data_IF_874988649969
#
_entry.id   IF_874988649969
#
_cell.length_a   1.000
_cell.length_b   1.000
_cell.length_c   1.000
_cell.angle_alpha   90.00
_cell.angle_beta   90.00
_cell.angle_gamma   90.00
#
_symmetry.space_group_name_H-M   'P 1'
#
loop_
_entity.id
_entity.type
_entity.pdbx_description
1 polymer ?
#
# COMPACT_ATOMS: atom_id res chain seq x y z
N UNK A 1 29.16 -5.82 -9.24
CA UNK A 1 28.28 -4.41 -9.24
C UNK A 1 27.37 -4.64 -8.31
N UNK A 2 26.94 -4.00 -7.54
CA UNK A 2 25.90 -3.57 -6.21
C UNK A 2 24.17 -3.64 -6.77
N UNK A 3 23.41 -4.17 -6.22
CA UNK A 3 22.19 -3.83 -6.22
C UNK A 3 21.88 -1.81 -6.42
N UNK A 4 22.16 -1.79 -5.25
CA UNK A 4 21.93 -0.10 -5.50
C UNK A 4 22.92 0.68 -6.31
N UNK A 5 23.90 0.07 -7.34
CA UNK A 5 24.69 0.91 -8.08
C UNK A 5 23.63 0.57 -9.70
N UNK A 6 23.35 -0.51 -9.91
CA UNK A 6 22.31 -1.07 -10.49
C UNK A 6 20.76 -0.24 -10.88
N UNK A 7 20.54 -0.20 -9.38
CA UNK A 7 19.64 0.87 -9.47
C UNK A 7 19.68 2.35 -10.02
N UNK A 8 20.72 3.03 -9.59
CA UNK A 8 21.13 4.32 -10.07
C UNK A 8 21.62 4.59 -11.12
N UNK A 9 22.31 3.32 -12.06
CA UNK A 9 22.53 3.12 -13.30
C UNK A 9 21.49 3.39 -14.07
N UNK A 10 20.38 2.46 -14.02
CA UNK A 10 19.25 1.95 -14.49
C UNK A 10 18.41 3.27 -14.21
N UNK A 11 18.36 3.44 -13.28
CA UNK A 11 17.41 5.20 -12.68
C UNK A 11 18.17 6.79 -13.90
N UNK A 12 19.24 6.60 -13.78
CA UNK A 12 19.52 7.60 -14.51
C UNK A 12 19.33 7.12 -16.45
N UNK A 13 19.33 6.04 -17.13
CA UNK A 13 18.88 5.90 -18.58
C UNK A 13 17.72 6.09 -18.30
N UNK A 14 17.05 5.64 -17.82
CA UNK A 14 15.15 6.07 -17.40
C UNK A 14 15.17 7.52 -17.44
N UNK A 15 15.86 8.30 -16.82
CA UNK A 15 15.82 9.72 -17.21
C UNK A 15 15.94 10.29 -18.46
N UNK A 16 17.45 9.62 -18.66
CA UNK A 16 17.61 9.98 -19.93
C UNK A 16 16.52 9.65 -21.32
N UNK A 17 15.92 8.61 -21.44
CA UNK A 17 14.81 8.62 -22.47
C UNK A 17 13.66 9.23 -21.99
N UNK A 18 13.17 9.46 -20.53
CA UNK A 18 12.47 10.79 -20.13
C UNK A 18 12.76 12.22 -20.64
N UNK A 19 14.13 12.57 -21.26
CA UNK A 19 14.39 14.25 -21.87
C UNK A 19 14.38 13.66 -23.15
N UNK A 20 13.97 13.12 -23.95
CA UNK A 20 13.83 13.25 -25.41
C UNK A 20 12.27 13.65 -25.46
N UNK A 21 12.82 14.89 -26.81
CA UNK A 21 11.61 15.31 -27.05
C UNK A 21 10.01 14.54 -27.51
N UNK A 22 10.37 13.57 -28.64
CA UNK A 22 9.53 12.51 -28.68
C UNK A 22 9.74 11.58 -28.44
N UNK A 23 8.76 10.80 -27.92
CA UNK A 23 9.31 9.55 -27.57
C UNK A 23 8.63 8.05 -28.22
N UNK A 24 9.54 7.21 -28.79
CA UNK A 24 9.26 6.28 -29.79
C UNK A 24 8.63 4.97 -29.11
N UNK A 25 7.78 4.52 -29.47
CA UNK A 25 7.24 2.25 -29.45
C UNK A 25 8.43 1.79 -28.65
N UNK A 26 9.96 1.99 -29.29
CA UNK A 26 10.84 1.54 -28.71
C UNK A 26 11.51 2.14 -27.53
N UNK A 27 11.34 3.05 -27.43
CA UNK A 27 11.45 4.06 -26.34
C UNK A 27 11.22 3.59 -25.19
N UNK A 28 9.61 3.52 -25.42
CA UNK A 28 8.53 2.89 -23.93
C UNK A 28 8.89 1.39 -23.90
N UNK A 29 9.30 1.01 -24.60
CA UNK A 29 9.56 -0.80 -24.36
C UNK A 29 10.97 -0.85 -23.43
N UNK A 30 11.84 -0.15 -23.79
CA UNK A 30 12.49 -0.18 -22.74
C UNK A 30 13.03 0.56 -22.23
N UNK A 31 11.24 1.37 -21.56
CA UNK A 31 11.41 1.90 -20.37
C UNK A 31 10.83 0.96 -19.30
N UNK A 32 9.70 0.01 -19.62
CA UNK A 32 9.39 -1.11 -19.44
C UNK A 32 10.63 -2.27 -18.92
N UNK A 33 11.74 -2.69 -19.37
CA UNK A 33 12.49 -3.03 -19.24
C UNK A 33 13.79 -2.57 -18.31
N UNK A 34 13.95 -1.11 -18.15
CA UNK A 34 14.72 -0.60 -17.24
C UNK A 34 13.99 -0.69 -16.01
N UNK A 35 12.13 0.08 -15.68
CA UNK A 35 11.68 -0.60 -14.70
C UNK A 35 11.43 -1.65 -14.03
N UNK A 36 11.56 -2.93 -14.75
CA UNK A 36 11.45 -4.37 -14.39
C UNK A 36 13.22 -4.28 -13.63
N UNK A 37 14.14 -4.10 -14.22
CA UNK A 37 15.44 -4.47 -13.91
C UNK A 37 15.51 -3.47 -12.41
N UNK A 38 14.52 -2.29 -12.28
CA UNK A 38 15.09 -1.78 -11.12
C UNK A 38 14.60 -2.19 -9.96
N UNK A 39 13.11 -3.01 -10.06
CA UNK A 39 12.40 -3.62 -9.01
C UNK A 39 13.03 -4.76 -8.72
N UNK A 40 13.62 -5.55 -9.53
CA UNK A 40 14.50 -6.67 -9.57
C UNK A 40 15.62 -6.23 -8.66
N UNK A 41 15.94 -5.70 -9.08
CA UNK A 41 17.34 -4.77 -7.88
C UNK A 41 16.70 -4.45 -6.39
N UNK A 42 15.60 -4.32 -6.41
CA UNK A 42 15.12 -3.65 -5.07
C UNK A 42 14.88 -4.54 -4.12
N UNK A 43 14.23 -5.69 -4.74
CA UNK A 43 13.80 -7.16 -4.47
C UNK A 43 14.98 -8.06 -3.46
N UNK A 44 15.99 -7.59 -4.22
CA UNK A 44 17.67 -8.13 -3.26
C UNK A 44 18.15 -7.33 -2.29
N UNK A 45 17.27 -6.27 -1.89
CA UNK A 45 17.70 -5.21 -0.66
C UNK A 45 17.20 -5.40 0.61
N UNK A 46 17.62 -5.92 1.43
CA UNK A 46 17.32 -5.71 3.03
C UNK A 46 17.52 -4.66 3.93
N UNK A 47 16.49 -4.91 4.94
CA UNK A 47 16.06 -3.65 5.63
C UNK A 47 17.18 -3.80 7.10
N UNK A 48 18.01 -3.14 7.60
CA UNK A 48 18.45 -2.98 8.87
C UNK A 48 17.45 -3.06 10.09
N UNK A 49 17.45 -4.22 11.12
CA UNK A 49 16.58 -4.00 12.17
C UNK A 49 16.65 -2.90 13.00
N UNK A 50 18.03 -2.64 12.92
CA UNK A 50 18.41 -1.63 14.25
C UNK A 50 18.23 -0.17 14.05
N UNK A 51 18.40 -0.04 12.50
CA UNK A 51 18.60 1.45 12.11
C UNK A 51 17.41 1.67 11.13
N UNK A 52 16.84 1.02 10.73
CA UNK A 52 15.92 0.86 8.94
C UNK A 52 16.80 1.06 7.98
N UNK A 53 18.24 1.30 8.06
CA UNK A 53 18.71 1.18 6.29
C UNK A 53 18.74 0.38 5.58
N UNK A 54 18.40 0.58 4.49
CA UNK A 54 18.46 -0.40 3.21
C UNK A 54 19.76 -0.94 2.96
N UNK A 55 20.17 -1.91 2.68
CA UNK A 55 21.38 -2.21 2.74
C UNK A 55 21.48 -3.81 1.63
N UNK A 56 22.49 -3.94 0.50
CA UNK A 56 22.57 -5.24 0.01
C UNK A 56 23.07 -5.93 0.98
N UNK A 57 24.07 -5.38 1.79
CA UNK A 57 24.80 -6.20 2.88
C UNK A 57 24.28 -6.09 4.29
N UNK A 58 23.39 -7.09 4.87
CA UNK A 58 22.58 -7.67 5.93
C UNK A 58 22.80 -8.78 6.26
N UNK A 59 23.46 -8.81 7.76
CA UNK A 59 24.36 -9.99 8.12
C UNK A 59 22.92 -10.33 9.74
N UNK A 60 22.87 -11.60 9.51
CA UNK A 60 22.20 -12.56 10.85
C UNK A 60 23.06 -12.32 11.74
N UNK A 61 23.47 -11.60 13.39
CA UNK A 61 23.88 -11.46 14.65
C UNK A 61 23.27 -11.99 15.34
N UNK A 62 24.30 -13.07 16.29
CA UNK A 62 23.91 -13.36 17.42
C UNK A 62 24.43 -12.38 18.09
N UNK A 63 24.26 -12.13 19.26
CA UNK A 63 24.90 -11.80 20.68
C UNK A 63 24.42 -12.09 21.92
N UNK A 64 24.84 -12.48 22.93
CA UNK A 64 23.93 -12.29 24.20
C UNK A 64 22.47 -12.54 23.97
N UNK A 65 22.22 -13.98 23.54
CA UNK A 65 21.01 -14.47 23.00
C UNK A 65 19.82 -13.36 22.31
N UNK A 66 20.45 -12.25 21.61
CA UNK A 66 19.43 -11.93 20.68
C UNK A 66 19.82 -12.18 19.55
N UNK A 67 19.34 -12.15 18.60
CA UNK A 67 19.96 -12.11 17.11
C UNK A 67 18.75 -10.91 16.42
N UNK A 68 20.06 -10.39 15.70
CA UNK A 68 18.65 -9.18 14.79
C UNK A 68 19.84 -9.43 12.93
N UNK A 69 19.60 -9.13 12.36
CA UNK A 69 19.60 -8.75 11.16
C UNK A 69 20.11 -7.08 10.71
N UNK A 70 21.75 -6.70 10.88
CA UNK A 70 22.20 -5.42 10.57
C UNK A 70 23.05 -5.08 9.94
N UNK A 71 23.44 -4.01 9.22
CA UNK A 71 24.25 -3.39 8.54
C UNK A 71 25.26 -3.44 9.08
N UNK A 72 26.59 -3.43 8.31
CA UNK A 72 27.25 -3.26 8.54
C UNK A 72 28.22 -2.02 9.75
N UNK A 73 27.54 -0.90 9.90
CA UNK A 73 27.40 0.30 10.87
C UNK A 73 26.91 -0.35 12.33
N UNK A 74 26.20 -1.01 12.23
CA UNK A 74 25.04 -1.64 13.31
C UNK A 74 25.57 -2.47 14.01
N UNK A 75 26.24 -3.62 13.03
CA UNK A 75 26.75 -4.49 13.71
C UNK A 75 28.08 -4.11 14.00
N UNK A 76 29.13 -3.65 13.71
CA UNK A 76 30.19 -2.69 14.32
C UNK A 76 30.03 -2.38 15.73
N UNK A 77 29.01 -1.84 15.83
CA UNK A 77 28.49 -0.92 16.74
C UNK A 77 28.05 -1.97 17.91
N UNK A 78 27.31 -3.15 17.74
CA UNK A 78 27.03 -4.37 18.57
C UNK A 78 27.93 -5.07 18.96
N UNK A 79 28.91 -5.22 18.12
CA UNK A 79 30.49 -5.61 18.46
C UNK A 79 30.79 -5.27 19.78
N UNK A 80 31.48 -3.44 19.19
CA UNK A 80 32.09 -3.17 20.50
C UNK A 80 31.14 -2.76 21.54
N UNK A 81 30.00 -2.83 21.52
CA UNK A 81 29.50 -2.51 22.96
C UNK A 81 29.13 -3.92 23.76
N UNK A 82 29.56 -5.25 22.78
CA UNK A 82 29.12 -6.43 23.20
C UNK A 82 27.87 -6.81 23.46
N UNK A 83 26.81 -6.05 23.21
CA UNK A 83 25.37 -6.41 23.00
C UNK A 83 24.66 -6.02 21.68
N UNK A 84 23.82 -6.68 21.23
CA UNK A 84 22.41 -5.59 20.32
C UNK A 84 21.59 -5.00 20.59
N UNK A 85 21.48 -3.56 20.91
CA UNK A 85 20.84 -2.92 21.31
C UNK A 85 19.98 -2.51 20.23
N UNK A 86 18.61 -2.86 20.44
CA UNK A 86 17.42 -3.35 19.73
C UNK A 86 16.78 -1.58 19.81
N UNK A 87 17.11 -0.20 19.17
CA UNK A 87 16.91 0.84 18.77
C UNK A 87 15.26 0.76 18.62
N UNK A 88 14.27 0.13 19.57
CA UNK A 88 12.89 0.09 20.03
C UNK A 88 12.30 1.82 19.53
N UNK A 89 12.41 2.17 18.70
CA UNK A 89 12.15 3.57 17.51
C UNK A 89 12.22 3.81 16.13
N UNK A 90 12.33 2.67 15.65
CA UNK A 90 11.58 2.30 14.27
C UNK A 90 10.58 1.55 13.85
N UNK A 91 9.22 1.86 13.65
CA UNK A 91 8.26 1.37 13.73
C UNK A 91 8.67 0.34 12.81
N UNK A 92 8.17 -0.97 13.33
CA UNK A 92 7.79 -2.70 12.79
C UNK A 92 6.49 -2.05 12.14
N UNK A 93 6.90 -1.94 10.92
CA UNK A 93 5.75 -2.57 9.71
C UNK A 93 5.92 -3.71 9.30
N UNK A 94 5.39 -4.75 10.31
CA UNK A 94 4.85 -6.05 10.50
C UNK A 94 4.41 -6.45 9.03
N UNK A 95 5.39 -6.16 8.23
CA UNK A 95 4.58 -6.81 6.63
C UNK A 95 3.76 -8.12 7.04
N UNK A 96 2.15 -8.14 6.86
CA UNK A 96 1.63 -9.37 6.95
C UNK A 96 1.98 -10.33 5.88
N UNK A 97 2.60 -11.08 5.83
CA UNK A 97 2.70 -12.53 4.44
C UNK A 97 1.17 -12.99 4.92
N UNK A 98 0.40 -12.81 3.88
CA UNK A 98 -1.37 -13.59 3.61
C UNK A 98 -0.72 -14.87 3.48
N UNK A 99 -1.03 -15.94 4.88
CA UNK A 99 -0.81 -16.64 4.37
C UNK A 99 -1.81 -17.58 3.47
N UNK A 100 -0.94 -18.58 2.61
CA UNK A 100 -1.53 -18.96 1.68
C UNK A 100 -2.47 -20.53 2.67
N UNK A 101 -3.80 -20.00 2.07
CA UNK A 101 -5.17 -21.29 2.74
C UNK A 101 -5.50 -22.45 1.87
N UNK A 102 -4.82 -23.42 2.72
CA UNK A 102 -5.08 -24.82 1.78
C UNK A 102 -6.60 -25.06 2.18
N UNK A 103 -7.36 -25.02 1.13
CA UNK A 103 -8.40 -25.88 0.84
C UNK A 103 -8.90 -27.32 1.44
N UNK A 104 -8.96 -27.82 2.46
CA UNK A 104 -9.56 -29.43 2.97
C UNK A 104 -10.67 -28.86 3.78
N UNK A 105 -12.00 -30.12 4.01
CA UNK A 105 -13.29 -30.13 3.97
C UNK A 105 -12.79 -31.01 5.14
N UNK A 106 -13.69 -31.03 6.50
CA UNK A 106 -14.47 -32.12 6.72
C UNK A 106 -15.75 -31.82 8.00
N UNK A 107 -17.02 -31.70 7.60
CA UNK A 107 -18.28 -32.30 8.53
C UNK A 107 -18.40 -31.45 10.04
N UNK A 108 -19.57 -31.50 10.41
CA UNK A 108 -20.32 -31.14 11.76
C UNK A 108 -20.13 -31.97 12.50
N UNK A 109 -20.72 -32.54 13.83
CA UNK A 109 -21.99 -31.78 14.23
C UNK A 109 -22.36 -30.95 15.86
N UNK A 110 -23.32 -29.87 15.86
CA UNK A 110 -23.93 -30.80 17.22
C UNK A 110 -23.31 -29.68 18.75
N UNK A 111 -24.14 -29.29 19.18
CA UNK A 111 -25.29 -29.14 19.99
C UNK A 111 -25.88 -27.45 20.99
N UNK A 112 -26.18 -26.22 20.31
CA UNK A 112 -27.65 -26.50 21.57
C UNK A 112 -27.52 -25.39 22.63
N UNK A 113 -27.86 -24.47 22.61
CA UNK A 113 -28.01 -23.69 23.81
C UNK A 113 -28.72 -22.25 23.31
N UNK A 114 -30.06 -21.56 23.84
CA UNK A 114 -30.99 -21.08 23.53
C UNK A 114 -30.34 -19.89 24.54
N UNK A 115 -29.97 -18.81 24.22
CA UNK A 115 -30.21 -17.34 24.81
C UNK A 115 -30.53 -15.95 24.17
N UNK A 116 -32.01 -15.74 24.29
CA UNK A 116 -32.64 -14.50 23.60
C UNK A 116 -31.90 -13.22 24.15
N UNK A 117 -31.42 -12.79 23.62
CA UNK A 117 -30.71 -11.21 23.61
C UNK A 117 -30.89 -10.20 22.05
N UNK A 118 -32.40 -9.24 22.76
CA UNK A 118 -32.63 -9.05 21.80
C UNK A 118 -31.99 -8.12 20.87
N UNK A 119 -32.34 -8.50 19.21
CA UNK A 119 -32.14 -7.91 18.23
C UNK A 119 -32.06 -6.16 18.57
N UNK A 120 -31.07 -5.40 18.86
CA UNK A 120 -30.73 -4.37 18.01
C UNK A 120 -30.70 -4.62 16.45
N UNK A 121 -31.34 -3.41 15.52
CA UNK A 121 -31.49 -3.38 14.12
C UNK A 121 -29.81 -3.55 14.05
N UNK A 122 -29.06 -4.76 13.56
CA UNK A 122 -28.39 -5.22 12.54
C UNK A 122 -28.53 -3.89 11.80
N UNK A 123 -27.91 -2.87 11.41
CA UNK A 123 -28.03 -2.37 9.87
C UNK A 123 -27.39 -3.36 8.98
N UNK A 124 -28.28 -3.89 8.20
CA UNK A 124 -27.61 -4.79 7.17
C UNK A 124 -26.36 -4.05 6.23
N UNK A 125 -25.21 -4.09 5.99
CA UNK A 125 -23.82 -3.65 5.49
C UNK A 125 -24.85 -2.97 4.11
N UNK A 126 -24.62 -1.56 3.66
CA UNK A 126 -25.61 -0.96 2.67
C UNK A 126 -24.87 -1.44 1.86
N UNK A 127 -25.63 -2.28 1.09
CA UNK A 127 -25.04 -2.94 -0.34
C UNK A 127 -24.45 -1.82 -1.01
N UNK A 128 -23.35 -1.98 -1.97
CA UNK A 128 -22.99 -0.76 -2.35
C UNK A 128 -23.79 0.05 -3.59
N UNK A 129 -25.03 -1.09 -4.35
CA UNK A 129 -26.35 -0.16 -5.03
C UNK A 129 -26.63 0.48 -4.16
N UNK A 130 -27.19 0.17 -2.99
CA UNK A 130 -27.99 1.29 -2.25
C UNK A 130 -26.95 2.85 -2.01
N UNK A 131 -26.05 2.36 -1.40
CA UNK A 131 -24.84 3.49 -0.89
C UNK A 131 -24.78 4.94 -2.45
N UNK A 132 -24.79 3.92 -3.13
CA UNK A 132 -24.55 4.97 -4.85
C UNK A 132 -25.90 5.20 -5.27
N UNK A 133 -26.98 4.83 -4.94
CA UNK A 133 -28.75 5.85 -5.01
C UNK A 133 -28.54 6.78 -3.89
N UNK A 134 -28.64 6.58 -3.14
CA UNK A 134 -28.29 7.39 -2.01
C UNK A 134 -27.57 9.06 -2.11
N UNK A 135 -26.49 8.76 -2.66
CA UNK A 135 -25.47 9.67 -2.84
C UNK A 135 -25.82 10.13 -4.23
N UNK A 136 -26.13 9.67 -5.18
CA UNK A 136 -26.76 10.17 -6.61
C UNK A 136 -28.30 10.97 -6.33
N UNK A 137 -29.00 9.99 -5.21
CA UNK A 137 -30.54 11.50 -4.49
C UNK A 137 -29.54 12.58 -3.58
N UNK A 138 -28.65 12.97 -3.29
CA UNK A 138 -28.44 13.66 -2.01
C UNK A 138 -27.43 14.48 -2.83
N UNK A 139 -26.65 13.61 -3.84
CA UNK A 139 -25.75 15.08 -4.83
C UNK A 139 -25.77 15.22 -6.14
N UNK A 140 -26.78 14.59 -6.70
CA UNK A 140 -27.29 14.65 -8.14
C UNK A 140 -26.29 13.87 -8.87
N UNK A 141 -24.80 13.73 -8.66
CA UNK A 141 -24.56 12.38 -9.59
C UNK A 141 -24.42 11.58 -10.33
N UNK A 142 -24.25 11.46 -11.50
CA UNK A 142 -25.22 10.14 -12.08
C UNK A 142 -24.66 8.65 -10.99
N UNK A 143 -25.63 7.64 -10.97
CA UNK A 143 -25.05 6.31 -10.72
C UNK A 143 -23.97 5.94 -10.96
N UNK A 144 -23.71 6.01 -12.20
CA UNK A 144 -22.07 5.85 -13.16
C UNK A 144 -20.67 6.36 -12.35
N UNK A 145 -21.38 7.71 -12.33
CA UNK A 145 -20.14 8.78 -12.29
C UNK A 145 -19.98 8.44 -10.27
N UNK A 146 -20.59 7.90 -9.48
CA UNK A 146 -20.69 7.73 -8.23
C UNK A 146 -20.18 6.29 -8.01
N UNK A 147 -20.38 5.22 -8.89
CA UNK A 147 -19.32 4.10 -9.25
C UNK A 147 -18.26 4.68 -8.85
N UNK A 148 -17.81 5.20 -10.05
CA UNK A 148 -15.92 5.48 -10.09
C UNK A 148 -15.33 6.09 -9.17
N UNK A 149 -16.76 7.10 -8.69
CA UNK A 149 -15.97 7.73 -7.26
C UNK A 149 -15.34 6.66 -6.14
N UNK A 150 -16.48 6.55 -6.22
CA UNK A 150 -16.58 4.87 -5.04
C UNK A 150 -15.22 3.88 -5.43
N UNK A 151 -14.99 3.88 -6.82
CA UNK A 151 -13.95 3.04 -6.78
C UNK A 151 -12.68 3.54 -6.18
N UNK A 152 -12.76 5.19 -6.63
CA UNK A 152 -11.01 6.08 -6.18
C UNK A 152 -10.99 6.31 -5.17
N UNK A 153 -12.51 6.15 -4.24
CA UNK A 153 -12.15 6.47 -2.75
C UNK A 153 -11.38 4.98 -2.32
N UNK A 154 -12.21 3.93 -2.53
CA UNK A 154 -11.37 2.61 -2.06
C UNK A 154 -10.29 2.09 -2.23
N UNK A 155 -9.35 2.64 -3.56
CA UNK A 155 -8.17 2.64 -3.65
C UNK A 155 -7.15 3.64 -3.03
N UNK A 156 -7.93 4.19 -2.73
CA UNK A 156 -7.12 5.20 -1.17
C UNK A 156 -6.73 4.41 0.02
N UNK A 157 -5.53 4.24 0.41
CA UNK A 157 -4.93 3.43 1.60
C UNK A 157 -5.20 4.28 2.96
N UNK A 158 -6.21 3.62 3.90
CA UNK A 158 -6.63 4.22 4.85
C UNK A 158 -5.50 4.08 6.17
N UNK A 159 -5.59 4.86 7.03
CA UNK A 159 -6.45 6.08 6.90
C UNK A 159 -5.51 7.39 6.42
N UNK A 160 -6.35 7.98 5.82
CA UNK A 160 -5.79 9.23 4.66
C UNK A 160 -6.67 10.92 5.41
N UNK A 161 -6.17 11.54 5.62
CA UNK A 161 -6.57 12.78 6.07
C UNK A 161 -8.24 13.54 5.26
N UNK A 162 -9.34 14.16 5.61
CA UNK A 162 -10.39 13.78 4.79
C UNK A 162 -10.07 15.06 3.73
N UNK A 163 -9.64 16.14 4.02
CA UNK A 163 -8.53 17.15 3.29
C UNK A 163 -7.86 16.46 1.94
N UNK A 164 -7.01 15.52 2.17
CA UNK A 164 -6.05 15.19 1.35
C UNK A 164 -7.14 14.16 0.59
N UNK A 165 -7.54 13.65 1.06
CA UNK A 165 -8.60 12.68 0.34
C UNK A 165 -9.72 13.33 -0.68
N UNK A 166 -10.30 14.06 -0.26
CA UNK A 166 -11.12 15.50 -1.18
C UNK A 166 -9.73 15.80 -1.96
N UNK A 167 -8.79 16.42 -2.17
CA UNK A 167 -8.04 16.97 -2.98
C UNK A 167 -7.33 15.80 -3.97
N UNK A 168 -7.19 14.04 -4.06
CA UNK A 168 -6.97 13.07 -4.25
C UNK A 168 -7.70 13.06 -5.34
N UNK A 169 -9.14 13.06 -4.26
CA UNK A 169 -10.02 12.47 -5.47
C UNK A 169 -10.82 13.55 -6.21
N UNK A 170 -10.29 14.78 -6.19
CA UNK A 170 -10.46 15.58 -7.19
C UNK A 170 -9.55 15.29 -8.40
N UNK A 171 -8.42 15.20 -8.07
CA UNK A 171 -7.17 15.16 -9.26
C UNK A 171 -7.49 13.97 -9.83
N UNK A 172 -8.07 12.38 -9.61
CA UNK A 172 -8.60 11.49 -10.10
C UNK A 172 -9.49 11.67 -10.81
N UNK A 173 -10.82 12.63 -10.60
CA UNK A 173 -11.57 12.69 -10.85
C UNK A 173 -11.60 13.77 -12.59
N UNK A 174 -10.43 14.10 -11.97
CA UNK A 174 -10.30 15.38 -13.23
C UNK A 174 -9.61 14.22 -14.36
N UNK A 175 -8.66 13.42 -14.09
CA UNK A 175 -7.90 12.60 -15.06
C UNK A 175 -9.10 11.40 -15.17
N UNK A 176 -9.88 11.29 -14.86
CA UNK A 176 -11.09 10.41 -15.64
C UNK A 176 -11.81 11.06 -16.06
N UNK A 177 -11.61 12.01 -16.39
CA UNK A 177 -12.75 13.26 -17.30
C UNK A 177 -14.36 12.97 -17.01
N UNK A 178 -14.43 12.82 -15.46
CA UNK A 178 -15.69 12.80 -14.82
C UNK A 178 -16.11 14.60 -14.35
N UNK A 179 -17.24 14.92 -15.16
CA UNK A 179 -17.66 16.13 -15.07
C UNK A 179 -18.61 16.47 -13.47
N UNK A 180 -18.16 16.64 -12.37
CA UNK A 180 -18.92 16.83 -10.90
C UNK A 180 -18.37 18.26 -10.67
N UNK A 181 -19.79 19.18 -10.52
CA UNK A 181 -19.35 20.06 -9.45
C UNK A 181 -18.72 20.24 -8.42
N UNK A 182 -17.53 21.09 -7.76
CA UNK A 182 -17.10 20.75 -6.47
C UNK A 182 -17.19 20.68 -5.39
N UNK A 183 -18.71 21.33 -5.13
CA UNK A 183 -19.84 21.08 -3.80
C UNK A 183 -20.49 20.21 -4.00
N UNK A 184 -21.00 19.28 -5.14
CA UNK A 184 -21.18 17.93 -5.08
C UNK A 184 -20.35 16.79 -4.95
N UNK A 185 -19.21 16.82 -5.42
CA UNK A 185 -17.95 16.28 -5.15
C UNK A 185 -17.47 15.80 -3.95
N UNK A 186 -17.74 16.86 -2.96
CA UNK A 186 -17.25 16.76 -1.54
C UNK A 186 -18.32 16.39 -0.50
N UNK A 187 -19.92 16.71 -0.97
CA UNK A 187 -20.73 15.53 -0.52
C UNK A 187 -20.77 14.59 -0.42
N UNK A 188 -20.00 14.10 -1.81
CA UNK A 188 -20.10 12.63 -2.42
C UNK A 188 -18.41 11.69 -1.78
N UNK A 189 -17.57 12.37 -1.59
CA UNK A 189 -16.74 12.01 -0.66
C UNK A 189 -16.84 11.68 0.21
N UNK A 190 -17.29 12.55 1.02
CA UNK A 190 -18.02 12.64 2.74
C UNK A 190 -18.56 11.44 2.96
N UNK A 191 -19.65 11.23 2.00
CA UNK A 191 -20.67 9.57 1.83
C UNK A 191 -20.56 8.59 1.94
N UNK A 192 -18.84 8.64 0.72
CA UNK A 192 -18.21 7.53 0.68
C UNK A 192 -17.26 6.67 0.92
N UNK A 193 -16.60 7.88 1.71
CA UNK A 193 -15.58 7.48 2.94
C UNK A 193 -16.17 6.93 4.47
#
# INVERSE_FOLDING_TARGET
>A
MGHLDTIEKAAQKLITLCQKEKQTKADKERMLVIHAEILTSIENLAECELCGAISEMIVTMTLADVTAKVCRECGVKSLEAGKIQSSKQGTSRKRTRRAKTSTTSSAKPKTGASVSKRKAPVEEPETPAALHTRVEAQTGIKKADVKRLHKIVQDIATPMNPEHTLTYVQREAETAKIKVDASALEKAVSLLT
#
